data_IF_196947486960
#
_entry.id   IF_196947486960
#
_cell.length_a   1.000
_cell.length_b   1.000
_cell.length_c   1.000
_cell.angle_alpha   90.00
_cell.angle_beta   90.00
_cell.angle_gamma   90.00
#
_symmetry.space_group_name_H-M   'P 1'
#
loop_
_entity.id
_entity.type
_entity.pdbx_description
1 polymer ?
#
# COMPACT_ATOMS: atom_id res chain seq x y z
N UNK A 1 43.00 61.13 25.43
CA UNK A 1 42.84 60.65 24.08
C UNK A 1 43.82 59.48 23.47
N UNK A 2 44.84 59.39 23.96
CA UNK A 2 46.13 58.54 23.95
C UNK A 2 46.02 56.99 24.57
N UNK A 3 45.59 56.86 25.78
CA UNK A 3 45.23 55.84 26.76
C UNK A 3 44.05 55.31 25.83
N UNK A 4 43.09 56.10 25.46
CA UNK A 4 41.88 55.31 25.04
C UNK A 4 42.26 54.56 23.63
N UNK A 5 42.59 55.46 22.56
CA UNK A 5 43.42 54.69 21.39
C UNK A 5 43.97 53.54 21.46
N UNK A 6 44.99 53.43 22.64
CA UNK A 6 45.55 52.15 23.11
C UNK A 6 45.13 51.17 23.85
N UNK A 7 44.05 51.22 24.58
CA UNK A 7 43.04 50.10 25.27
C UNK A 7 41.78 49.88 23.97
N UNK A 8 41.86 50.70 22.57
CA UNK A 8 40.92 50.15 21.59
C UNK A 8 41.51 49.12 20.98
N UNK A 9 42.88 49.35 20.65
CA UNK A 9 43.96 48.97 19.54
C UNK A 9 43.74 47.55 20.01
N UNK A 10 44.62 47.07 21.52
CA UNK A 10 44.46 45.72 22.54
C UNK A 10 43.35 45.14 22.79
N UNK A 11 42.12 45.71 22.46
CA UNK A 11 41.43 44.77 22.72
C UNK A 11 40.92 44.54 21.05
N UNK A 12 40.86 44.93 19.80
CA UNK A 12 40.72 44.45 18.81
C UNK A 12 41.59 43.45 18.24
N UNK A 13 43.16 43.59 19.05
CA UNK A 13 44.43 42.53 18.66
C UNK A 13 44.02 41.25 19.18
N UNK A 14 43.37 41.70 21.02
CA UNK A 14 42.76 40.46 21.21
C UNK A 14 41.68 39.48 20.75
N UNK A 15 40.73 40.71 20.54
CA UNK A 15 39.52 40.10 19.59
C UNK A 15 39.96 39.54 18.22
N UNK A 16 41.00 39.25 17.38
CA UNK A 16 41.59 39.13 16.78
C UNK A 16 42.51 38.08 16.81
N UNK A 17 42.77 37.86 18.06
CA UNK A 17 43.88 36.83 18.87
C UNK A 17 42.88 36.07 18.79
N UNK A 18 41.21 35.85 19.73
CA UNK A 18 40.92 34.52 20.11
C UNK A 18 39.58 34.45 19.15
N UNK A 19 39.47 35.15 17.99
CA UNK A 19 38.24 35.49 17.34
C UNK A 19 39.01 34.05 16.43
N UNK A 20 40.27 34.38 15.49
CA UNK A 20 41.03 33.89 14.21
C UNK A 20 40.92 32.54 14.27
N UNK A 21 41.63 32.00 15.56
CA UNK A 21 41.77 30.32 15.79
C UNK A 21 40.86 29.66 15.89
N UNK A 22 39.36 30.17 16.06
CA UNK A 22 38.03 29.46 16.43
C UNK A 22 37.20 29.44 14.89
N UNK A 23 37.51 30.38 14.35
CA UNK A 23 36.95 30.64 12.93
C UNK A 23 37.94 29.92 11.91
N UNK A 24 39.03 29.74 12.09
CA UNK A 24 39.98 28.75 11.43
C UNK A 24 39.75 27.55 11.58
N UNK A 25 39.37 27.04 12.93
CA UNK A 25 39.20 25.49 13.16
C UNK A 25 37.73 25.37 12.55
N UNK A 26 36.39 26.70 12.74
CA UNK A 26 35.45 25.97 12.01
C UNK A 26 35.52 26.18 10.65
N UNK A 27 35.63 26.85 9.75
CA UNK A 27 36.13 26.72 8.75
C UNK A 27 36.99 25.22 7.83
N UNK A 28 37.73 24.93 8.68
CA UNK A 28 38.31 23.77 8.62
C UNK A 28 37.47 22.65 8.73
N UNK A 29 37.14 22.55 9.86
CA UNK A 29 36.04 21.41 10.34
C UNK A 29 34.71 21.64 9.21
N UNK A 30 34.11 22.86 8.76
CA UNK A 30 33.09 22.72 7.70
C UNK A 30 33.82 21.87 6.41
N UNK A 31 34.90 22.40 5.86
CA UNK A 31 35.30 21.65 4.99
C UNK A 31 35.60 20.30 4.95
N UNK A 32 36.75 19.83 5.90
CA UNK A 32 36.92 18.52 6.08
C UNK A 32 35.38 17.56 6.17
N UNK A 33 34.08 18.31 7.08
CA UNK A 33 32.85 17.46 6.93
C UNK A 33 32.46 17.78 5.61
N UNK A 34 32.57 18.63 4.39
CA UNK A 34 31.65 18.45 3.66
C UNK A 34 32.51 17.88 2.80
N UNK A 35 33.70 17.31 2.64
CA UNK A 35 34.52 16.23 1.50
C UNK A 35 34.73 15.23 1.78
N UNK A 36 34.03 15.29 3.35
CA UNK A 36 33.97 13.49 3.80
C UNK A 36 33.02 12.49 2.99
N UNK A 37 33.84 11.32 2.95
CA UNK A 37 33.20 10.26 2.37
C UNK A 37 31.58 10.06 2.61
N UNK A 38 31.55 9.68 4.48
CA UNK A 38 30.28 10.23 5.01
C UNK A 38 29.40 10.89 4.53
N UNK A 39 29.93 12.28 3.98
CA UNK A 39 28.64 13.03 3.80
C UNK A 39 27.79 12.90 2.81
N UNK A 40 28.94 12.45 1.57
CA UNK A 40 28.93 11.98 0.24
C UNK A 40 27.86 10.94 0.10
N UNK A 41 28.07 9.68 1.31
CA UNK A 41 27.62 8.67 1.09
C UNK A 41 25.92 9.15 1.12
N UNK A 42 26.00 9.64 2.45
CA UNK A 42 24.45 10.48 3.34
C UNK A 42 23.43 10.91 2.04
N UNK A 43 24.43 11.45 1.51
CA UNK A 43 23.77 12.24 0.56
C UNK A 43 22.80 11.25 -0.52
N UNK A 44 23.71 10.58 -1.05
CA UNK A 44 23.72 9.44 -1.73
C UNK A 44 22.64 8.55 -1.51
N UNK A 45 22.62 8.21 -0.11
CA UNK A 45 21.54 7.26 0.86
C UNK A 45 20.33 7.96 0.53
N UNK A 46 20.28 9.12 1.27
CA UNK A 46 19.20 10.38 1.23
C UNK A 46 18.10 9.89 -0.33
N UNK A 47 18.78 10.24 -1.10
CA UNK A 47 18.19 10.23 -2.35
C UNK A 47 17.60 8.82 -2.74
N UNK A 48 18.63 7.94 -2.57
CA UNK A 48 17.88 6.47 -2.58
C UNK A 48 16.47 6.13 -1.81
N UNK A 49 16.80 6.76 -0.34
CA UNK A 49 15.96 6.43 0.15
C UNK A 49 14.41 7.44 -0.23
N UNK A 50 14.43 8.17 -0.68
CA UNK A 50 13.41 9.02 -0.98
C UNK A 50 12.66 7.95 -2.58
N UNK A 51 13.43 7.70 -3.05
CA UNK A 51 13.42 7.18 -4.15
C UNK A 51 12.26 5.35 -3.81
N UNK A 52 12.86 4.93 -3.18
CA UNK A 52 12.34 3.75 -2.80
C UNK A 52 11.40 3.94 -2.09
N UNK A 53 10.91 4.68 -1.41
CA UNK A 53 9.72 5.24 -0.58
C UNK A 53 8.59 5.43 -1.89
N UNK A 54 9.02 6.43 -2.47
CA UNK A 54 8.20 7.01 -3.96
C UNK A 54 7.47 4.56 -4.42
N UNK A 55 8.61 4.87 -4.47
CA UNK A 55 8.43 2.86 -5.30
C UNK A 55 7.61 2.21 -4.32
N UNK A 56 7.75 2.23 -3.01
CA UNK A 56 6.95 1.41 -1.94
C UNK A 56 5.31 2.07 -2.02
N UNK A 57 5.45 3.28 -2.24
CA UNK A 57 3.98 3.55 -2.55
C UNK A 57 3.44 3.57 -3.54
N UNK A 58 3.62 3.69 -4.80
CA UNK A 58 3.49 3.07 -5.85
C UNK A 58 2.79 1.54 -5.60
N UNK A 59 3.74 0.93 -5.05
CA UNK A 59 3.25 -0.60 -4.92
C UNK A 59 1.98 -0.90 -3.76
N UNK A 60 2.27 -0.24 -2.84
CA UNK A 60 0.90 -0.39 -2.02
C UNK A 60 -0.29 0.05 -2.93
N UNK A 61 -0.46 1.23 -3.40
CA UNK A 61 -1.23 1.59 -4.19
C UNK A 61 -1.99 0.29 -5.54
N UNK A 62 -0.93 0.11 -5.77
CA UNK A 62 -1.42 -1.09 -6.89
C UNK A 62 -2.25 -2.64 -6.08
N UNK A 63 -1.56 -2.55 -4.56
CA UNK A 63 -1.66 -4.06 -3.83
C UNK A 63 -3.37 -3.53 -3.87
N UNK A 64 -3.70 -2.28 -3.46
CA UNK A 64 -5.25 -1.41 -3.26
C UNK A 64 -6.21 -1.82 -4.48
N UNK A 65 -5.70 -1.22 -5.02
CA UNK A 65 -6.51 -1.47 -6.74
C UNK A 65 -6.94 -2.88 -6.74
N UNK A 66 -5.67 -3.88 -6.39
CA UNK A 66 -6.25 -5.19 -6.93
C UNK A 66 -7.35 -6.07 -6.11
N UNK A 67 -7.10 -5.18 -4.92
CA UNK A 67 -7.85 -5.21 -3.16
C UNK A 67 -9.51 -5.29 -3.94
N UNK A 68 -9.50 -3.81 -4.00
CA UNK A 68 -10.80 -3.23 -4.84
C UNK A 68 -11.55 -3.93 -5.71
N UNK A 69 -10.32 -4.72 -7.02
CA UNK A 69 -10.65 -5.73 -7.70
C UNK A 69 -11.11 -6.87 -7.62
N UNK A 70 -10.70 -7.76 -6.49
CA UNK A 70 -10.92 -8.99 -6.41
C UNK A 70 -12.72 -8.90 -5.40
N UNK A 71 -12.90 -7.58 -4.70
CA UNK A 71 -13.87 -7.47 -3.68
C UNK A 71 -14.73 -7.47 -5.01
N UNK A 72 -14.86 -6.21 -6.00
CA UNK A 72 -16.09 -5.91 -7.09
C UNK A 72 -16.35 -7.39 -7.76
N UNK A 73 -15.26 -8.44 -7.67
CA UNK A 73 -15.75 -9.46 -8.76
C UNK A 73 -16.31 -10.68 -7.66
N UNK A 74 -15.83 -10.84 -6.18
CA UNK A 74 -16.62 -11.62 -5.38
C UNK A 74 -18.02 -11.22 -5.66
N UNK A 75 -18.44 -9.73 -5.36
CA UNK A 75 -19.78 -9.35 -5.28
C UNK A 75 -20.64 -9.47 -6.31
N UNK A 76 -20.18 -9.33 -7.85
CA UNK A 76 -20.68 -9.69 -9.18
C UNK A 76 -20.94 -11.39 -9.00
N UNK A 77 -19.82 -12.11 -8.38
CA UNK A 77 -20.09 -13.80 -8.36
C UNK A 77 -21.33 -14.09 -7.71
N UNK A 78 -21.47 -13.65 -6.32
CA UNK A 78 -22.47 -13.51 -5.60
C UNK A 78 -23.90 -13.14 -5.99
N UNK A 79 -24.07 -11.73 -7.14
CA UNK A 79 -25.52 -11.10 -7.15
C UNK A 79 -25.66 -12.20 -8.47
N UNK A 80 -24.54 -13.00 -9.49
CA UNK A 80 -24.76 -13.97 -10.53
C UNK A 80 -25.40 -15.30 -9.86
N UNK A 81 -24.21 -15.25 -8.73
CA UNK A 81 -24.97 -16.89 -7.93
C UNK A 81 -26.31 -16.63 -7.50
N UNK A 82 -26.97 -15.74 -6.65
CA UNK A 82 -28.36 -14.87 -5.91
C UNK A 82 -29.11 -14.60 -6.66
N UNK A 83 -29.01 -14.58 -8.53
CA UNK A 83 -29.99 -14.75 -9.82
C UNK A 83 -30.20 -15.93 -10.08
N UNK A 84 -29.30 -16.75 -10.04
CA UNK A 84 -29.41 -18.34 -10.65
C UNK A 84 -30.20 -18.57 -9.48
N UNK A 85 -29.69 -18.72 -8.66
CA UNK A 85 -30.58 -19.41 -7.27
C UNK A 85 -31.76 -18.89 -7.05
N UNK A 86 -31.73 -17.86 -7.37
CA UNK A 86 -33.33 -16.99 -7.61
C UNK A 86 -34.14 -17.94 -8.35
N UNK A 87 -33.83 -17.65 -9.60
CA UNK A 87 -34.47 -18.41 -10.61
C UNK A 87 -34.66 -20.21 -10.28
N UNK A 88 -33.69 -20.89 -10.13
CA UNK A 88 -33.83 -22.29 -9.93
C UNK A 88 -35.21 -22.29 -8.94
N UNK A 89 -35.00 -21.33 -7.11
CA UNK A 89 -36.40 -21.43 -6.72
C UNK A 89 -37.46 -21.09 -7.41
N UNK A 90 -37.76 -20.53 -8.09
CA UNK A 90 -38.90 -19.88 -9.31
C UNK A 90 -39.40 -20.82 -9.88
N UNK A 91 -38.35 -21.48 -10.12
CA UNK A 91 -38.53 -23.14 -11.47
C UNK A 91 -38.99 -24.10 -10.65
N UNK A 92 -38.64 -24.12 -9.57
CA UNK A 92 -38.42 -25.23 -8.83
C UNK A 92 -39.97 -25.68 -8.24
N UNK A 93 -40.26 -24.65 -7.03
CA UNK A 93 -41.05 -24.35 -6.56
C UNK A 93 -42.24 -23.51 -6.31
N UNK A 94 -42.36 -22.23 -7.46
CA UNK A 94 -43.58 -21.22 -7.48
C UNK A 94 -45.05 -22.23 -8.04
N UNK A 95 -45.04 -23.02 -8.80
CA UNK A 95 -46.01 -24.48 -9.01
C UNK A 95 -46.66 -24.95 -7.68
N UNK A 96 -45.68 -24.69 -6.45
CA UNK A 96 -46.65 -25.74 -4.95
C UNK A 96 -46.89 -23.88 -4.00
N UNK A 97 -47.13 -22.79 -4.98
CA UNK A 97 -48.21 -21.56 -4.79
C UNK A 97 -49.64 -22.19 -5.14
N UNK A 98 -50.77 -22.30 -4.27
CA UNK A 98 -52.10 -22.65 -4.48
C UNK A 98 -52.33 -21.41 -6.07
N UNK A 99 -53.43 -22.01 -6.70
CA UNK A 99 -53.37 -21.32 -7.92
C UNK A 99 -52.81 -20.67 -8.80
N UNK A 100 -51.19 -21.22 -8.83
CA UNK A 100 -50.45 -20.92 -9.65
C UNK A 100 -49.44 -21.97 -10.37
N UNK A 101 -49.73 -22.34 -11.96
CA UNK A 101 -49.75 -23.06 -12.78
C UNK A 101 -48.66 -23.26 -13.81
N UNK A 102 -48.11 -23.50 -14.43
CA UNK A 102 -46.21 -23.99 -15.45
C UNK A 102 -46.75 -22.54 -16.09
N UNK A 103 -48.18 -22.13 -17.01
CA UNK A 103 -48.07 -21.36 -17.89
C UNK A 103 -47.67 -19.55 -16.68
N UNK A 104 -48.38 -19.59 -16.00
CA UNK A 104 -49.19 -18.34 -14.95
C UNK A 104 -47.69 -18.33 -14.35
N UNK A 105 -46.32 -19.28 -13.80
CA UNK A 105 -45.19 -19.45 -13.55
C UNK A 105 -44.38 -18.56 -14.30
N UNK A 106 -44.34 -18.66 -15.90
CA UNK A 106 -43.25 -18.90 -16.98
C UNK A 106 -43.59 -17.41 -17.03
N UNK A 107 -45.06 -16.65 -17.02
CA UNK A 107 -45.25 -15.27 -17.14
C UNK A 107 -44.81 -14.35 -16.09
N UNK A 108 -45.01 -14.81 -14.76
CA UNK A 108 -44.20 -14.15 -13.34
C UNK A 108 -42.52 -14.08 -14.27
N UNK A 109 -41.91 -15.13 -13.93
CA UNK A 109 -40.89 -15.26 -14.65
C UNK A 109 -40.52 -14.27 -15.48
N UNK A 110 -41.30 -14.22 -16.71
CA UNK A 110 -40.72 -13.10 -17.72
C UNK A 110 -40.93 -11.69 -17.81
N UNK A 111 -41.89 -11.31 -17.18
CA UNK A 111 -43.10 -10.09 -17.29
C UNK A 111 -42.67 -9.48 -15.44
N UNK A 112 -42.13 -10.27 -14.39
CA UNK A 112 -42.00 -9.32 -13.01
C UNK A 112 -40.80 -9.88 -12.58
N UNK A 113 -40.27 -10.93 -12.66
CA UNK A 113 -39.01 -10.95 -12.42
C UNK A 113 -37.30 -10.24 -12.55
N UNK A 114 -37.37 -9.24 -12.05
CA UNK A 114 -36.01 -8.67 -12.47
C UNK A 114 -35.04 -8.69 -11.03
N UNK A 115 -34.12 -9.82 -11.55
CA UNK A 115 -32.90 -10.76 -11.25
C UNK A 115 -33.53 -10.83 -9.58
N UNK A 116 -34.18 -10.24 -8.33
CA UNK A 116 -34.39 -10.61 -7.16
C UNK A 116 -35.76 -11.22 -7.10
N UNK A 117 -35.84 -11.93 -6.23
CA UNK A 117 -36.98 -12.71 -5.99
C UNK A 117 -38.19 -11.66 -4.79
N UNK A 118 -37.57 -10.70 -4.71
CA UNK A 118 -38.30 -9.42 -4.23
C UNK A 118 -39.25 -8.51 -5.33
N UNK A 119 -38.41 -8.33 -6.43
CA UNK A 119 -39.14 -8.17 -7.67
C UNK A 119 -40.62 -8.50 -7.80
N UNK A 120 -40.97 -9.96 -7.11
CA UNK A 120 -42.28 -10.73 -7.24
C UNK A 120 -42.96 -10.48 -6.49
N UNK A 121 -42.33 -9.01 -5.52
CA UNK A 121 -43.70 -8.49 -4.79
C UNK A 121 -44.97 -7.37 -5.73
N UNK A 122 -44.21 -7.27 -6.32
CA UNK A 122 -45.36 -6.58 -7.32
C UNK A 122 -45.89 -7.59 -8.70
N UNK A 123 -46.15 -8.62 -8.03
CA UNK A 123 -47.33 -9.02 -9.10
C UNK A 123 -48.48 -9.26 -9.64
N UNK A 124 -48.96 -8.18 -8.58
CA UNK A 124 -50.29 -8.19 -8.75
C UNK A 124 -50.42 -7.28 -10.37
N UNK A 125 -49.90 -6.89 -11.44
CA UNK A 125 -49.65 -6.17 -12.80
C UNK A 125 -50.18 -7.26 -13.48
N UNK A 126 -49.84 -8.30 -13.34
CA UNK A 126 -49.82 -9.75 -14.12
C UNK A 126 -50.81 -10.19 -14.43
N UNK A 127 -51.39 -10.33 -15.39
CA UNK A 127 -52.77 -10.84 -15.49
C UNK A 127 -52.88 -12.06 -15.10
N UNK A 128 -53.83 -12.57 -14.39
CA UNK A 128 -54.28 -13.71 -13.83
C UNK A 128 -53.99 -14.13 -12.41
N UNK A 129 -53.36 -13.09 -11.89
CA UNK A 129 -53.19 -12.90 -10.42
C UNK A 129 -53.83 -12.17 -9.68
N UNK A 130 -54.70 -12.69 -8.90
CA UNK A 130 -55.54 -11.73 -7.92
C UNK A 130 -55.07 -11.48 -6.97
N UNK A 131 -55.65 -10.85 -5.92
CA UNK A 131 -55.18 -10.80 -4.48
C UNK A 131 -55.11 -11.72 -3.58
N UNK A 132 -55.61 -12.96 -3.62
CA UNK A 132 -55.28 -13.77 -3.26
C UNK A 132 -54.00 -14.85 -3.52
N UNK A 133 -54.13 -14.73 -5.27
CA UNK A 133 -52.52 -15.30 -5.37
C UNK A 133 -51.45 -14.36 -5.30
N UNK A 134 -51.75 -13.34 -5.20
CA UNK A 134 -50.42 -11.90 -4.89
C UNK A 134 -50.28 -12.56 -3.82
N UNK A 135 -50.97 -12.49 -2.65
CA UNK A 135 -50.54 -12.51 -1.13
C UNK A 135 -49.63 -14.18 -1.15
N UNK A 136 -50.49 -15.51 -1.95
CA UNK A 136 -49.70 -16.61 -1.40
C UNK A 136 -48.03 -15.96 -1.66
N UNK A 137 -47.87 -15.51 -3.02
CA UNK A 137 -46.60 -15.56 -3.93
C UNK A 137 -45.85 -14.38 -2.54
N UNK A 138 -46.59 -13.93 -2.21
CA UNK A 138 -45.77 -12.60 -1.30
C UNK A 138 -45.13 -13.32 -0.06
N UNK A 139 -46.13 -14.16 0.59
CA UNK A 139 -45.59 -15.41 1.61
C UNK A 139 -44.47 -15.97 1.19
N UNK A 140 -44.54 -16.25 -0.25
CA UNK A 140 -43.75 -17.88 -0.83
C UNK A 140 -42.31 -16.83 -0.99
N UNK A 141 -42.45 -15.55 -1.28
CA UNK A 141 -41.48 -14.95 -1.81
C UNK A 141 -40.49 -14.62 0.06
N UNK A 142 -41.15 -14.29 0.91
CA UNK A 142 -40.81 -13.94 2.48
C UNK A 142 -39.73 -15.26 2.43
N UNK A 143 -40.29 -16.06 2.59
CA UNK A 143 -39.63 -17.51 2.84
C UNK A 143 -39.04 -18.07 2.04
N UNK A 144 -38.71 -18.00 0.62
CA UNK A 144 -37.66 -17.81 -0.39
C UNK A 144 -36.56 -17.24 -0.16
N UNK A 145 -36.66 -15.70 0.34
CA UNK A 145 -35.76 -15.05 0.38
C UNK A 145 -34.66 -15.39 1.75
N UNK A 146 -35.69 -15.90 2.48
CA UNK A 146 -34.73 -16.68 3.97
C UNK A 146 -34.24 -17.76 3.59
N UNK A 147 -34.12 -18.66 2.62
CA UNK A 147 -33.95 -20.06 2.38
C UNK A 147 -32.32 -19.71 1.01
N UNK A 148 -32.95 -18.38 0.54
CA UNK A 148 -31.63 -18.45 -0.86
C UNK A 148 -30.40 -18.71 -0.42
N UNK A 149 -29.73 -18.28 0.76
CA UNK A 149 -28.47 -18.49 0.93
C UNK A 149 -28.03 -19.68 1.09
N UNK A 150 -29.00 -20.90 1.97
CA UNK A 150 -28.83 -22.05 1.90
C UNK A 150 -29.08 -22.98 0.80
N UNK A 151 -29.58 -22.29 -0.41
CA UNK A 151 -29.85 -22.67 -1.61
C UNK A 151 -28.24 -22.22 -2.61
N UNK A 152 -27.66 -21.42 -2.44
CA UNK A 152 -26.36 -20.62 -3.34
C UNK A 152 -25.13 -21.33 -2.52
N UNK A 153 -25.34 -22.04 -0.88
CA UNK A 153 -24.76 -22.74 -0.61
C UNK A 153 -25.18 -24.62 -1.75
N UNK A 154 -25.80 -25.02 -1.75
CA UNK A 154 -26.03 -25.82 -2.15
C UNK A 154 -26.23 -26.00 -4.10
N UNK A 155 -26.16 -27.24 -4.32
CA UNK A 155 -26.10 -27.49 -6.17
C UNK A 155 -27.07 -26.87 -6.59
N UNK A 156 -27.21 -25.99 -7.81
CA UNK A 156 -27.99 -25.67 -8.90
C UNK A 156 -27.88 -25.60 -10.01
N UNK A 157 -28.45 -25.94 -11.05
CA UNK A 157 -28.33 -25.55 -12.50
C UNK A 157 -27.28 -24.29 -13.05
N UNK A 158 -26.59 -24.53 -13.37
CA UNK A 158 -25.52 -23.21 -13.80
C UNK A 158 -24.81 -22.37 -12.48
N UNK A 159 -24.87 -23.01 -11.60
CA UNK A 159 -23.73 -22.54 -10.43
C UNK A 159 -22.35 -23.38 -10.85
N UNK A 160 -21.74 -24.10 -11.32
CA UNK A 160 -20.95 -24.16 -11.34
C UNK A 160 -20.46 -23.52 -12.46
N UNK A 161 -20.88 -23.16 -13.58
CA UNK A 161 -20.66 -22.55 -14.92
C UNK A 161 -19.98 -20.86 -14.10
N UNK A 162 -20.97 -20.40 -13.44
CA UNK A 162 -20.71 -18.99 -13.06
C UNK A 162 -19.56 -19.25 -11.75
N UNK A 163 -19.53 -20.49 -11.19
CA UNK A 163 -18.31 -20.55 -10.33
C UNK A 163 -16.57 -20.36 -11.62
N UNK A 164 -16.44 -21.58 -12.14
CA UNK A 164 -15.90 -21.25 -12.96
C UNK A 164 -15.38 -20.31 -13.62
N UNK A 165 -16.49 -19.19 -14.14
CA UNK A 165 -16.56 -17.89 -15.49
C UNK A 165 -15.39 -17.18 -14.26
N UNK A 166 -15.67 -16.59 -12.83
CA UNK A 166 -15.02 -15.88 -11.77
C UNK A 166 -13.67 -16.91 -11.21
N UNK A 167 -13.56 -18.07 -11.07
CA UNK A 167 -12.34 -18.74 -10.45
C UNK A 167 -11.22 -18.04 -11.45
N UNK A 168 -10.85 -17.94 -12.50
CA UNK A 168 -9.73 -18.43 -12.94
C UNK A 168 -9.18 -16.68 -12.85
N UNK A 169 -10.70 -15.90 -12.87
CA UNK A 169 -10.21 -13.91 -12.78
C UNK A 169 -9.89 -14.12 -10.90
N UNK A 170 -10.20 -14.25 -9.98
CA UNK A 170 -10.01 -14.58 -8.68
C UNK A 170 -8.65 -15.13 -8.16
N UNK A 171 -8.29 -15.85 -8.80
CA UNK A 171 -6.60 -16.49 -9.34
C UNK A 171 -5.84 -16.13 -9.24
N UNK A 172 -6.03 -15.62 -11.00
CA UNK A 172 -5.13 -14.42 -11.21
C UNK A 172 -4.77 -12.78 -10.68
N UNK A 173 -5.76 -12.55 -9.92
CA UNK A 173 -5.73 -11.44 -9.39
C UNK A 173 -4.88 -11.66 -8.09
N UNK A 174 -5.38 -13.25 -6.85
CA UNK A 174 -4.25 -13.29 -6.07
C UNK A 174 -3.04 -13.31 -6.36
N UNK A 175 -2.94 -14.02 -7.10
CA UNK A 175 -1.50 -14.32 -7.66
C UNK A 175 -0.64 -13.23 -8.00
N UNK A 176 -1.33 -11.68 -9.02
CA UNK A 176 -0.59 -10.82 -9.09
C UNK A 176 -0.35 -10.02 -7.76
N UNK A 177 -1.43 -9.90 -6.70
CA UNK A 177 -1.09 -8.91 -5.88
C UNK A 177 -0.44 -10.04 -4.90
N UNK A 178 -0.05 -11.21 -4.56
CA UNK A 178 1.31 -12.33 -4.11
C UNK A 178 2.46 -11.49 -4.46
N UNK A 179 2.76 -11.59 -5.81
CA UNK A 179 4.30 -10.92 -6.38
C UNK A 179 4.46 -9.39 -5.97
N UNK A 180 3.25 -8.75 -6.06
CA UNK A 180 3.54 -7.49 -5.72
C UNK A 180 3.63 -7.50 -4.17
N UNK A 181 3.08 -8.34 -3.28
CA UNK A 181 3.48 -8.20 -1.52
C UNK A 181 5.00 -9.10 -1.54
N UNK A 182 5.30 -9.58 -1.85
CA UNK A 182 6.93 -10.43 -2.20
C UNK A 182 7.90 -9.18 -2.16
N UNK A 183 7.57 -8.38 -3.51
CA UNK A 183 8.12 -7.33 -3.78
C UNK A 183 8.32 -6.09 -3.04
N UNK A 184 6.83 -5.49 -2.92
CA UNK A 184 7.04 -4.87 -1.78
C UNK A 184 8.16 -5.22 -0.05
N UNK A 185 7.57 -6.29 0.21
CA UNK A 185 8.89 -6.75 0.93
C UNK A 185 10.12 -6.63 0.99
N UNK A 186 10.82 -7.06 -0.37
CA UNK A 186 12.13 -6.97 -1.05
C UNK A 186 12.18 -5.43 -0.63
N UNK A 187 11.69 -4.49 -1.33
CA UNK A 187 11.63 -2.56 -1.07
C UNK A 187 11.87 -2.59 0.58
N UNK A 188 11.04 -2.81 1.20
CA UNK A 188 11.14 -2.61 2.61
C UNK A 188 12.52 -2.96 2.72
N UNK A 189 12.90 -4.31 3.02
CA UNK A 189 14.18 -4.99 3.54
C UNK A 189 15.41 -3.93 3.25
N UNK A 190 15.23 -3.47 2.00
CA UNK A 190 16.46 -2.40 1.52
C UNK A 190 16.22 -1.27 2.20
N UNK A 191 15.19 -0.60 1.71
CA UNK A 191 14.93 0.71 3.13
C UNK A 191 14.84 0.18 4.43
N UNK A 192 14.71 -0.18 5.27
CA UNK A 192 15.49 -0.76 6.84
C UNK A 192 16.86 -0.66 6.51
N UNK A 193 17.87 -1.30 5.58
CA UNK A 193 19.28 -1.53 5.89
C UNK A 193 19.69 0.15 5.13
N UNK A 194 18.87 0.98 4.58
CA UNK A 194 19.81 2.31 4.45
C UNK A 194 19.11 3.31 5.50
N UNK A 195 18.28 3.07 5.82
CA UNK A 195 17.95 3.90 7.42
C UNK A 195 18.51 3.83 8.25
N UNK A 196 19.00 2.53 8.58
CA UNK A 196 20.04 2.34 9.41
C UNK A 196 21.31 3.03 9.22
N UNK A 197 21.57 3.23 7.98
CA UNK A 197 22.68 3.60 7.14
C UNK A 197 22.66 5.67 7.67
N UNK A 198 21.67 6.14 7.28
CA UNK A 198 21.30 7.09 7.47
C UNK A 198 21.24 7.43 8.77
N UNK A 199 20.56 6.74 9.69
CA UNK A 199 20.46 7.26 11.03
C UNK A 199 22.10 7.27 11.12
N UNK A 200 23.17 6.10 11.22
CA UNK A 200 24.30 5.90 11.86
C UNK A 200 25.43 7.18 11.34
N UNK A 201 25.14 7.73 10.18
CA UNK A 201 25.93 8.43 9.24
C UNK A 201 25.14 10.36 9.87
N UNK A 202 23.73 10.34 10.28
CA UNK A 202 23.31 11.62 10.31
C UNK A 202 23.95 12.01 11.87
N UNK A 203 24.11 10.94 12.54
CA UNK A 203 24.62 11.66 13.93
C UNK A 203 25.99 12.51 13.67
N UNK A 204 26.82 12.23 12.68
CA UNK A 204 28.12 13.28 12.93
C UNK A 204 27.91 14.51 12.13
N UNK A 205 28.21 15.39 12.80
CA UNK A 205 27.89 16.87 12.07
C UNK A 205 29.67 17.84 12.12
N UNK A 206 29.80 19.27 11.70
CA UNK A 206 30.69 19.90 11.44
C UNK A 206 31.04 20.28 12.80
N UNK A 207 30.44 20.10 14.14
CA UNK A 207 30.94 20.35 15.50
C UNK A 207 31.38 19.20 15.92
N UNK A 208 31.04 17.89 15.73
CA UNK A 208 32.36 16.54 15.73
C UNK A 208 33.33 16.63 14.96
N UNK A 209 33.59 17.14 13.96
CA UNK A 209 34.90 17.57 13.24
C UNK A 209 35.31 18.53 13.86
N UNK A 210 35.00 19.51 14.05
CA UNK A 210 35.73 20.39 15.80
C UNK A 210 36.21 20.18 16.90
N UNK A 211 35.30 19.36 17.02
CA UNK A 211 35.98 18.59 18.63
C UNK A 211 36.86 17.68 17.81
N UNK A 212 36.97 16.77 16.91
CA UNK A 212 38.02 16.06 16.61
C UNK A 212 39.87 16.90 16.50
N UNK A 213 39.35 18.19 15.46
CA UNK A 213 40.69 19.44 15.87
C UNK A 213 41.32 18.99 17.11
N UNK A 214 40.40 19.43 17.88
CA UNK A 214 40.19 19.99 19.28
C UNK A 214 41.31 18.91 20.41
N UNK A 215 41.57 17.46 19.84
CA UNK A 215 41.98 16.50 20.28
C UNK A 215 40.51 15.63 21.23
N UNK A 216 39.52 15.57 20.92
CA UNK A 216 38.23 14.89 21.71
C UNK A 216 38.26 13.86 21.35
N UNK A 217 38.98 12.34 21.98
CA UNK A 217 39.60 11.11 21.48
C UNK A 217 37.75 10.47 21.20
N UNK A 218 37.19 10.75 21.45
CA UNK A 218 35.43 10.34 20.92
C UNK A 218 35.09 10.65 19.81
N UNK A 219 34.96 11.90 19.40
CA UNK A 219 34.85 12.47 18.71
C UNK A 219 35.99 12.29 17.31
N UNK A 220 37.32 12.22 18.07
CA UNK A 220 38.18 11.72 16.58
C UNK A 220 38.32 10.24 16.42
N UNK A 221 37.34 9.18 16.61
CA UNK A 221 37.21 8.27 16.78
C UNK A 221 35.57 8.14 15.87
N UNK A 222 34.51 8.52 15.97
CA UNK A 222 33.59 9.09 15.15
C UNK A 222 34.27 9.68 13.77
N UNK A 223 34.81 10.61 13.82
CA UNK A 223 35.23 11.25 12.35
C UNK A 223 35.97 10.49 11.81
N UNK A 224 36.98 9.34 12.44
CA UNK A 224 37.43 8.55 11.75
C UNK A 224 36.91 7.44 10.91
N UNK A 225 36.01 6.75 11.34
CA UNK A 225 34.36 6.44 11.10
C UNK A 225 34.01 6.78 9.88
N UNK A 226 33.24 7.92 10.26
CA UNK A 226 32.75 8.68 9.08
C UNK A 226 33.52 8.84 7.93
N UNK A 227 34.81 9.03 7.80
CA UNK A 227 35.50 8.85 6.67
C UNK A 227 35.42 8.40 5.89
N UNK A 228 35.37 6.90 6.82
CA UNK A 228 35.28 5.59 5.79
C UNK A 228 33.84 5.67 4.67
N UNK A 229 33.02 6.00 5.53
CA UNK A 229 31.54 6.31 5.02
C UNK A 229 30.90 4.73 5.10
N UNK A 230 30.34 4.45 4.50
CA UNK A 230 29.15 2.72 4.58
C UNK A 230 30.30 2.13 3.82
N UNK A 231 31.14 2.24 2.96
CA UNK A 231 31.96 1.45 2.32
C UNK A 231 33.13 2.02 2.15
N UNK A 232 34.34 1.68 1.90
CA UNK A 232 35.64 1.85 1.67
C UNK A 232 36.03 2.03 0.47
N UNK A 233 36.84 2.73 -0.60
CA UNK A 233 37.05 2.63 -1.74
C UNK A 233 37.64 1.37 -2.00
N UNK A 234 38.29 0.46 -1.66
CA UNK A 234 38.62 -0.67 -2.16
C UNK A 234 37.49 -1.58 -2.06
N UNK A 235 36.62 -1.37 -1.02
CA UNK A 235 35.14 -2.24 -1.08
C UNK A 235 34.86 -2.35 -2.09
N UNK A 236 34.21 -3.63 -2.01
CA UNK A 236 32.46 -3.66 -3.30
C UNK A 236 31.72 -3.16 -2.78
N UNK A 237 30.86 -2.06 -3.50
CA UNK A 237 29.10 -1.78 -3.31
C UNK A 237 28.77 -2.57 -2.93
N UNK A 238 28.05 -2.49 -1.10
CA UNK A 238 27.17 -3.66 -0.57
C UNK A 238 26.28 -4.00 -1.62
N UNK A 239 26.13 -5.37 -1.35
CA UNK A 239 24.72 -6.07 -2.31
C UNK A 239 23.23 -5.40 -2.13
N UNK A 240 22.84 -4.39 -0.82
CA UNK A 240 21.69 -4.25 -0.99
C UNK A 240 21.69 -2.78 -1.61
N UNK A 241 22.70 -2.96 -1.22
CA UNK A 241 22.74 -1.35 -1.95
C UNK A 241 22.86 -1.29 -3.95
N UNK A 242 23.20 -2.73 -4.49
CA UNK A 242 23.16 -2.99 -6.06
C UNK A 242 21.56 -3.21 -5.51
N UNK A 243 21.16 -3.81 -5.19
CA UNK A 243 19.35 -4.16 -5.09
C UNK A 243 18.72 -3.09 -5.07
N UNK A 244 18.94 -1.83 -4.32
CA UNK A 244 18.37 -0.84 -4.37
C UNK A 244 18.56 -0.32 -5.51
N UNK A 245 19.68 0.12 -6.06
CA UNK A 245 19.51 0.61 -7.65
C UNK A 245 18.60 -0.49 -8.71
N UNK A 246 18.96 -2.09 -8.43
CA UNK A 246 18.31 -2.53 -9.44
C UNK A 246 16.33 -1.86 -9.21
N UNK A 247 16.07 -1.83 -7.93
CA UNK A 247 14.69 -1.66 -8.04
C UNK A 247 14.13 -0.17 -8.25
N UNK A 248 14.91 0.23 -8.44
CA UNK A 248 14.90 1.86 -9.01
C UNK A 248 14.58 2.02 -10.25
N UNK A 249 15.74 1.09 -11.09
CA UNK A 249 15.69 1.34 -12.41
C UNK A 249 14.93 0.40 -13.20
N UNK A 250 13.99 -0.80 -12.35
CA UNK A 250 13.43 -1.77 -13.01
C UNK A 250 11.86 -0.81 -13.66
N UNK A 251 11.77 0.12 -14.24
CA UNK A 251 10.51 0.81 -14.85
C UNK A 251 10.88 0.89 -16.34
#
# INVERSE_FOLDING_TARGET
MLIIIILLILSILLILRFVSPTLSLWIKASRDYSNARGTKHLKILQEIFIALNKRKVEKINLITDFEVQNNRLKERKLEELEVAASKFLIRKELTKVSGIGETLKERIIQQCFKKTLSSLYNVVEIQGVGSEKALAIRLWVKDAVHRLPEVILGDFRGKQNIISKYEKALDDITDQRSLLLHDLHKVEEVISKINKEINQLSFISTSTFRRALKSDIKAVNQVSQYMRGTFTELEDIPKWLKKAKKIINET
#
